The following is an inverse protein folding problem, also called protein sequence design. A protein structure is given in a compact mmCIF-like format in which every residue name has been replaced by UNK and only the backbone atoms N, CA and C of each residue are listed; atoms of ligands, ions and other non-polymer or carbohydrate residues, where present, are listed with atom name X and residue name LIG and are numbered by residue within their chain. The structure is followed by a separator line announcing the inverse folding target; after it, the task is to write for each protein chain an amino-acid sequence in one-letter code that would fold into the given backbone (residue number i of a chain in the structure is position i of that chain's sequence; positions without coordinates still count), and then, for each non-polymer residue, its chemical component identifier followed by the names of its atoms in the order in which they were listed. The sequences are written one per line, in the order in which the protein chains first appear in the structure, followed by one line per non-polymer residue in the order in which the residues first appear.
data_IF_006010708279
#
_entry.id   IF_006010708279
#
_cell.length_a   1.000
_cell.length_b   1.000
_cell.length_c   1.000
_cell.angle_alpha   90.00
_cell.angle_beta   90.00
_cell.angle_gamma   90.00
#
_symmetry.space_group_name_H-M   'P 1'
#
loop_
_entity.id
_entity.type
_entity.pdbx_description
1 polymer ?
#
# COMPACT_ATOMS: atom_id res chain seq x y z
N UNK A 1 -13.22 20.63 -9.88
CA UNK A 1 -11.78 20.12 -9.76
C UNK A 1 -11.32 19.03 -10.76
N UNK A 2 -10.11 19.85 -11.48
CA UNK A 2 -9.73 18.78 -11.97
C UNK A 2 -8.25 18.40 -11.72
N UNK A 3 -7.42 17.48 -12.72
CA UNK A 3 -5.91 17.00 -11.79
C UNK A 3 -4.89 18.16 -11.82
N UNK A 4 -5.24 19.55 -13.71
CA UNK A 4 -4.64 20.28 -13.36
C UNK A 4 -4.80 21.12 -11.78
N UNK A 5 -6.10 21.30 -11.35
CA UNK A 5 -6.12 21.78 -10.00
C UNK A 5 -5.27 21.13 -8.55
N UNK A 6 -5.13 20.15 -8.28
CA UNK A 6 -4.56 19.53 -7.73
C UNK A 6 -2.48 19.55 -7.88
N UNK A 7 -2.34 19.44 -9.29
CA UNK A 7 -1.32 19.68 -9.58
C UNK A 7 -0.58 21.02 -9.11
N UNK A 8 -1.32 22.16 -9.67
CA UNK A 8 -1.21 23.52 -9.20
C UNK A 8 -1.42 23.81 -8.02
N UNK A 9 -2.16 23.35 -6.82
CA UNK A 9 -1.88 23.55 -5.35
C UNK A 9 -0.86 22.22 -4.69
N UNK A 10 -0.47 21.46 -5.23
CA UNK A 10 0.92 20.44 -5.16
C UNK A 10 2.12 21.69 -5.57
N UNK A 11 2.30 22.24 -6.60
CA UNK A 11 3.28 23.24 -6.94
C UNK A 11 3.38 24.57 -6.09
N UNK A 12 2.53 24.68 -5.44
CA UNK A 12 2.31 25.98 -4.73
C UNK A 12 2.77 25.88 -3.45
N UNK A 13 3.13 24.56 -2.98
CA UNK A 13 3.48 23.84 -1.66
C UNK A 13 5.20 23.57 -1.76
N UNK A 14 5.57 23.98 -2.76
CA UNK A 14 7.27 22.81 -3.15
C UNK A 14 8.35 23.51 -2.27
N UNK A 15 9.00 23.01 -2.14
CA UNK A 15 10.57 23.79 -1.80
C UNK A 15 11.68 22.75 -1.91
N UNK A 16 12.49 23.53 -2.31
CA UNK A 16 14.17 22.44 -2.23
C UNK A 16 14.63 21.86 -1.14
N UNK A 17 13.98 21.91 0.14
CA UNK A 17 14.76 21.05 1.21
C UNK A 17 13.38 19.64 1.03
N UNK A 18 12.40 20.32 0.70
CA UNK A 18 11.50 19.34 0.46
C UNK A 18 11.50 18.25 -0.96
N UNK A 19 12.03 18.62 -2.09
CA UNK A 19 13.15 18.25 -3.74
C UNK A 19 13.73 17.56 -2.74
N UNK A 20 15.02 17.88 -1.98
CA UNK A 20 15.79 17.54 -1.86
C UNK A 20 15.88 16.12 -0.87
N UNK A 21 14.60 16.17 0.15
CA UNK A 21 14.23 15.01 0.63
C UNK A 21 13.27 13.81 -0.21
N UNK A 22 12.84 14.29 -0.94
CA UNK A 22 11.85 13.08 -1.87
C UNK A 22 13.20 12.60 -2.55
N UNK A 23 14.05 13.32 -3.13
CA UNK A 23 15.57 12.70 -3.95
C UNK A 23 15.94 11.70 -3.42
N UNK A 24 16.29 11.20 -2.15
CA UNK A 24 16.89 10.37 -1.34
C UNK A 24 16.05 9.23 -1.42
N UNK A 25 14.99 9.17 -1.90
CA UNK A 25 14.10 7.92 -1.99
C UNK A 25 13.66 7.27 -3.01
N UNK A 26 13.41 8.07 -4.08
CA UNK A 26 12.57 8.29 -5.48
C UNK A 26 13.99 7.69 -6.80
N UNK A 27 13.28 7.18 -7.70
CA UNK A 27 14.30 6.17 -8.46
C UNK A 27 15.27 7.21 -9.27
N UNK A 28 16.71 7.03 -9.60
CA UNK A 28 17.39 8.38 -10.52
C UNK A 28 16.64 8.63 -11.64
N UNK A 29 16.29 9.63 -11.75
CA UNK A 29 15.74 10.52 -13.36
C UNK A 29 13.90 10.50 -12.70
N UNK A 30 13.85 10.19 -12.08
CA UNK A 30 12.08 10.50 -11.73
C UNK A 30 11.91 11.56 -11.33
N UNK A 31 10.69 12.40 -11.94
CA UNK A 31 10.45 13.95 -11.61
C UNK A 31 10.03 14.07 -9.75
N UNK A 32 10.38 15.11 -9.51
CA UNK A 32 9.48 15.58 -8.11
C UNK A 32 9.16 16.72 -8.01
N UNK A 33 7.93 17.17 -7.50
CA UNK A 33 8.15 18.85 -7.85
C UNK A 33 8.42 19.22 -6.07
N UNK A 34 8.79 18.39 -5.27
CA UNK A 34 9.43 18.65 -4.11
C UNK A 34 8.29 18.88 -2.88
N UNK A 35 7.55 18.31 -2.51
CA UNK A 35 6.36 18.64 -1.69
C UNK A 35 6.42 17.92 -0.43
N UNK A 36 6.17 18.22 1.00
CA UNK A 36 6.26 17.64 1.77
C UNK A 36 4.87 16.63 2.45
N UNK A 37 5.13 15.41 2.93
CA UNK A 37 4.12 14.79 2.53
C UNK A 37 3.04 14.82 3.47
N UNK A 38 2.97 15.56 4.81
CA UNK A 38 2.28 16.28 5.19
C UNK A 38 1.35 17.28 4.53
N UNK A 39 1.91 18.10 3.51
CA UNK A 39 1.07 18.63 3.00
C UNK A 39 0.27 18.45 1.70
N UNK A 40 0.96 16.98 0.88
CA UNK A 40 0.73 16.80 0.30
C UNK A 40 -0.68 15.71 0.17
N UNK A 41 -0.72 14.91 1.74
CA UNK A 41 -1.79 14.62 2.06
C UNK A 41 -3.17 15.86 2.43
N UNK A 42 -2.89 16.73 2.75
CA UNK A 42 -3.65 17.69 2.91
C UNK A 42 -4.35 18.33 1.71
N UNK A 43 -3.27 18.34 0.46
CA UNK A 43 -4.01 18.61 -0.97
C UNK A 43 -4.64 17.45 -1.49
N UNK A 44 -4.31 16.42 -1.35
CA UNK A 44 -4.99 15.07 -1.69
C UNK A 44 -6.60 14.85 -0.76
N UNK A 45 -6.71 15.16 0.38
CA UNK A 45 -7.78 14.86 1.14
C UNK A 45 -9.14 16.45 0.39
N UNK A 46 -8.12 17.66 0.33
CA UNK A 46 -9.36 18.75 0.01
C UNK A 46 -9.64 18.34 -1.59
N UNK A 47 -8.76 17.45 -2.51
CA UNK A 47 -9.56 16.85 -3.63
C UNK A 47 -10.13 15.80 -3.44
N UNK A 48 -10.13 15.18 -2.10
CA UNK A 48 -11.07 13.49 -2.05
C UNK A 48 -12.00 13.17 -3.15
N UNK A 49 -12.76 14.40 -3.71
CA UNK A 49 -14.11 14.10 -4.74
C UNK A 49 -13.75 14.41 -6.08
N UNK A 50 -12.31 14.18 -6.31
CA UNK A 50 -12.61 14.41 -7.59
C UNK A 50 -12.38 13.03 -8.62
N UNK A 51 -13.03 13.32 -9.60
CA UNK A 51 -13.87 12.07 -10.15
C UNK A 51 -12.40 11.21 -11.32
N UNK A 52 -13.19 10.02 -10.98
CA UNK A 52 -11.63 8.72 -11.95
C UNK A 52 -11.34 8.79 -12.71
N UNK A 53 -11.89 9.81 -13.74
CA UNK A 53 -10.70 10.13 -15.17
C UNK A 53 -9.97 11.47 -14.75
N UNK A 54 -9.95 11.82 -13.92
CA UNK A 54 -9.29 12.87 -13.60
C UNK A 54 -8.15 12.46 -12.54
N UNK A 55 -8.32 11.29 -11.50
CA UNK A 55 -7.89 10.65 -10.93
C UNK A 55 -6.78 9.67 -11.77
N UNK A 56 -7.02 9.33 -13.01
CA UNK A 56 -6.39 8.78 -13.77
C UNK A 56 -5.16 9.58 -14.82
N UNK A 57 -5.50 10.74 -14.75
CA UNK A 57 -4.76 12.14 -15.24
C UNK A 57 -3.37 12.21 -14.02
N UNK A 58 -4.22 12.28 -12.63
CA UNK A 58 -2.77 12.09 -11.87
C UNK A 58 -2.04 11.28 -11.91
N UNK A 59 -2.67 10.32 -12.01
CA UNK A 59 -1.33 8.74 -12.71
C UNK A 59 -0.54 8.52 -13.81
N UNK A 60 -1.05 9.46 -14.66
CA UNK A 60 -0.37 9.52 -15.87
C UNK A 60 0.59 10.92 -15.70
N UNK A 61 0.85 11.29 -14.77
CA UNK A 61 1.74 12.66 -14.20
C UNK A 61 3.18 12.40 -14.07
N UNK A 62 4.30 12.72 -14.89
CA UNK A 62 5.72 12.21 -14.58
C UNK A 62 6.03 12.08 -13.02
N UNK A 63 5.82 13.27 -12.89
CA UNK A 63 6.42 13.96 -11.24
C UNK A 63 5.62 12.35 -10.26
N UNK A 64 6.57 12.31 -9.11
CA UNK A 64 5.80 11.71 -7.84
C UNK A 64 4.43 12.10 -6.82
N UNK A 65 5.05 13.28 -6.69
CA UNK A 65 3.61 13.64 -6.03
C UNK A 65 2.23 13.59 -6.62
N UNK A 66 2.15 14.55 -8.18
CA UNK A 66 0.62 13.90 -8.48
C UNK A 66 -0.12 12.81 -8.22
N UNK A 67 1.00 11.30 -8.43
CA UNK A 67 0.76 10.31 -8.82
C UNK A 67 0.43 10.22 -7.12
N UNK A 68 1.38 9.85 -5.85
CA UNK A 68 1.24 10.03 -4.62
C UNK A 68 0.08 10.26 -4.42
N UNK A 69 -0.45 11.92 -4.79
CA UNK A 69 -1.65 12.74 -4.54
C UNK A 69 -2.72 11.42 -5.01
N UNK A 70 -2.90 10.94 -5.99
CA UNK A 70 -3.76 9.78 -6.83
C UNK A 70 -3.85 8.92 -5.83
N UNK A 71 -2.98 8.15 -5.63
CA UNK A 71 -3.33 7.01 -4.04
C UNK A 71 -3.73 7.64 -3.03
N UNK A 72 -3.62 8.80 -2.81
CA UNK A 72 -4.03 9.37 -1.40
C UNK A 72 -5.36 9.67 -1.86
N UNK A 73 -5.74 9.89 -2.78
CA UNK A 73 -7.14 10.53 -3.05
C UNK A 73 -8.40 8.92 -3.16
N UNK A 74 -7.24 8.08 -3.74
CA UNK A 74 -8.16 6.35 -3.56
C UNK A 74 -8.01 6.20 -2.05
N UNK A 75 -7.23 6.09 -1.16
CA UNK A 75 -7.61 5.63 0.64
C UNK A 75 -8.14 6.80 0.35
N UNK A 76 -8.33 7.93 0.58
CA UNK A 76 -9.39 9.15 0.99
C UNK A 76 -11.04 8.48 0.64
N UNK A 77 -11.31 8.32 -0.65
CA UNK A 77 -12.32 7.77 -0.74
C UNK A 77 -13.04 6.03 -0.27
N UNK A 78 -11.78 5.31 0.09
CA UNK A 78 -11.90 3.88 0.55
C UNK A 78 -12.45 4.12 1.85
N UNK A 79 -11.80 5.07 2.68
CA UNK A 79 -12.22 5.29 3.77
C UNK A 79 -14.12 5.43 4.81
N UNK A 80 -14.44 6.16 3.51
CA UNK A 80 -15.95 6.12 3.24
C UNK A 80 -16.95 5.19 3.47
N UNK A 81 -18.44 5.48 3.86
CA UNK A 81 -19.49 4.62 3.38
C UNK A 81 -19.31 4.60 1.99
N UNK A 82 -18.79 3.46 1.39
CA UNK A 82 -19.21 3.15 -0.17
C UNK A 82 -20.02 2.25 -0.71
N UNK A 83 -20.65 2.41 -1.65
CA UNK A 83 -21.43 0.61 -2.11
C UNK A 83 -20.28 -0.50 -2.64
N UNK A 84 -20.75 -1.14 -2.82
CA UNK A 84 -19.89 -2.16 -3.98
C UNK A 84 -19.38 -1.88 -5.06
N UNK A 85 -19.96 -0.85 -6.27
CA UNK A 85 -19.61 -0.40 -6.89
C UNK A 85 -18.88 0.24 -7.06
N UNK A 86 -18.75 0.94 -6.11
CA UNK A 86 -17.69 2.44 -5.42
C UNK A 86 -16.84 1.84 -5.03
N UNK A 87 -16.58 0.85 -4.17
CA UNK A 87 -15.54 0.03 -3.56
C UNK A 87 -14.53 -0.43 -4.81
N UNK A 88 -15.43 -1.15 -5.38
CA UNK A 88 -14.80 -2.03 -6.85
C UNK A 88 -14.09 -1.27 -7.51
N UNK A 89 -14.95 0.61 -8.03
CA UNK A 89 -14.21 1.42 -9.11
C UNK A 89 -13.07 1.46 -8.77
N UNK A 90 -12.76 1.87 -6.86
CA UNK A 90 -11.18 1.94 -6.54
C UNK A 90 -10.37 1.35 -6.72
N UNK A 91 -10.59 0.09 -6.26
CA UNK A 91 -9.74 -1.40 -6.61
C UNK A 91 -9.58 -1.50 -8.09
N UNK A 92 -10.35 -1.35 -8.73
CA UNK A 92 -9.70 -1.52 -10.43
C UNK A 92 -9.21 -0.57 -10.62
N UNK A 93 -9.15 0.88 -10.61
CA UNK A 93 -8.13 1.62 -10.72
C UNK A 93 -6.93 1.50 -9.96
N UNK A 94 -6.98 1.12 -8.34
CA UNK A 94 -5.36 0.79 -8.12
C UNK A 94 -5.01 -0.45 -8.97
N UNK A 95 -5.52 -1.66 -8.96
CA UNK A 95 -4.58 -2.69 -9.93
C UNK A 95 -4.28 -2.10 -10.94
N UNK A 96 -5.45 -1.91 -11.91
CA UNK A 96 -4.88 -1.31 -13.60
C UNK A 96 -4.06 -0.37 -13.48
N UNK A 97 -3.76 0.45 -12.68
CA UNK A 97 -2.42 1.86 -12.70
C UNK A 97 -1.34 1.02 -11.74
N UNK A 98 -1.14 -0.40 -11.32
CA UNK A 98 0.11 -0.56 -10.71
C UNK A 98 1.20 -0.59 -11.46
N UNK A 99 1.34 -0.22 -12.16
CA UNK A 99 2.48 0.32 -13.15
C UNK A 99 2.81 1.69 -13.09
N UNK A 100 2.03 2.48 -12.33
CA UNK A 100 2.19 3.64 -11.87
C UNK A 100 3.56 4.17 -10.59
N UNK A 101 2.94 2.65 -9.67
CA UNK A 101 3.37 2.85 -8.91
C UNK A 101 5.07 2.53 -8.99
N UNK A 102 5.60 3.51 -8.31
CA UNK A 102 7.40 3.72 -8.59
C UNK A 102 7.72 3.28 -7.16
N UNK A 103 7.47 3.12 -6.25
CA UNK A 103 8.13 3.36 -4.52
C UNK A 103 7.13 2.61 -3.68
N UNK A 104 7.74 1.91 -2.67
CA UNK A 104 6.77 1.31 -1.57
C UNK A 104 5.78 1.96 -0.77
N UNK A 105 5.94 3.40 -0.75
CA UNK A 105 5.10 4.29 -0.08
C UNK A 105 3.66 4.70 -0.73
N UNK A 106 3.81 4.67 -1.98
CA UNK A 106 2.38 4.36 -2.99
C UNK A 106 1.51 3.27 -2.58
N UNK A 107 2.43 1.97 -2.36
CA UNK A 107 1.59 0.76 -2.21
C UNK A 107 1.10 1.02 -0.69
N UNK A 108 2.17 1.31 0.48
CA UNK A 108 1.66 1.75 1.99
C UNK A 108 0.19 2.11 1.93
N UNK A 109 0.50 3.64 1.18
CA UNK A 109 -1.09 4.22 1.33
C UNK A 109 -1.84 4.15 1.03
N UNK A 110 -2.11 3.46 -0.34
CA UNK A 110 -3.78 2.89 -0.80
C UNK A 110 -4.38 1.35 -0.68
N UNK A 111 -3.17 0.90 -0.57
CA UNK A 111 -3.22 -0.71 -0.60
C UNK A 111 -4.01 -1.56 0.37
N UNK A 112 -4.02 -1.23 1.80
CA UNK A 112 -4.86 -1.48 2.91
C UNK A 112 -6.05 -1.16 2.52
N UNK A 113 -6.46 0.21 2.43
CA UNK A 113 -8.01 0.36 2.39
C UNK A 113 -9.00 0.15 1.06
N UNK A 114 -7.65 0.30 -0.11
CA UNK A 114 -7.93 0.30 -1.66
C UNK A 114 -8.40 -1.30 -2.25
N UNK A 115 -7.20 -1.84 -1.68
CA UNK A 115 -7.51 -3.22 -2.17
C UNK A 115 -8.00 -4.18 -1.04
N UNK A 116 -7.69 -3.86 0.23
CA UNK A 116 -7.60 -4.99 1.34
C UNK A 116 -8.85 -4.64 1.91
N UNK A 117 -9.55 -3.54 2.00
CA UNK A 117 -10.96 -3.31 1.81
C UNK A 117 -11.88 -3.43 0.79
N UNK A 118 -11.67 -3.35 -0.13
CA UNK A 118 -12.58 -4.55 -1.06
C UNK A 118 -12.92 -5.70 -1.01
N UNK A 119 -11.46 -6.46 -0.85
CA UNK A 119 -11.73 -8.13 -0.69
C UNK A 119 -11.84 -8.86 0.92
N UNK A 120 -12.38 -7.75 1.69
CA UNK A 120 -12.83 -8.09 3.08
C UNK A 120 -13.70 -9.28 2.60
N UNK A 121 -13.46 -10.57 3.56
CA UNK A 121 -14.68 -11.11 3.14
C UNK A 121 -15.12 -11.95 1.67
N UNK A 122 -13.87 -11.63 0.72
CA UNK A 122 -14.04 -12.21 -0.54
C UNK A 122 -12.58 -13.13 -0.17
N UNK A 123 -12.73 -13.86 -2.06
CA UNK A 123 -11.37 -14.32 -2.16
C UNK A 123 -10.08 -13.98 -2.38
N UNK A 124 -8.84 -14.15 -1.91
CA UNK A 124 -7.89 -13.13 -1.80
C UNK A 124 -7.15 -13.64 -3.36
N UNK A 125 -7.33 -14.83 -3.97
CA UNK A 125 -6.94 -14.92 -5.39
C UNK A 125 -5.93 -13.94 -5.99
N UNK A 126 -6.87 -12.66 -6.26
CA UNK A 126 -5.94 -11.53 -7.01
C UNK A 126 -4.53 -11.36 -5.84
N UNK A 127 -4.45 -11.39 -4.60
CA UNK A 127 -3.63 -10.86 -4.06
C UNK A 127 -2.31 -12.38 -3.96
N UNK A 128 -2.79 -13.47 -4.64
CA UNK A 128 -1.67 -14.55 -4.31
C UNK A 128 -1.38 -14.75 -5.74
N UNK A 129 -2.16 -13.81 -7.09
CA UNK A 129 -1.51 -13.35 -8.06
C UNK A 129 -0.44 -12.46 -7.90
N UNK A 130 -0.66 -11.76 -7.36
CA UNK A 130 0.29 -10.66 -7.48
C UNK A 130 1.77 -11.30 -6.59
N UNK A 131 1.66 -11.85 -5.46
CA UNK A 131 2.69 -12.63 -5.05
C UNK A 131 3.27 -13.07 -5.98
N UNK A 132 3.01 -13.76 -6.85
CA UNK A 132 3.90 -14.80 -8.01
C UNK A 132 4.47 -13.34 -8.85
N UNK A 133 4.35 -12.31 -9.10
CA UNK A 133 4.65 -11.11 -10.21
C UNK A 133 6.31 -11.41 -9.68
N UNK A 134 7.01 -11.20 -10.55
CA UNK A 134 8.76 -10.29 -10.78
C UNK A 134 8.56 -9.17 -10.56
N UNK A 135 7.33 -8.36 -10.26
CA UNK A 135 7.21 -6.85 -10.05
C UNK A 135 7.44 -7.21 -8.28
N UNK A 136 8.63 -6.49 -7.47
CA UNK A 136 8.19 -6.47 -5.62
C UNK A 136 7.30 -5.59 -5.42
N UNK A 137 7.09 -4.38 -6.10
CA UNK A 137 6.00 -3.45 -5.39
C UNK A 137 4.39 -4.41 -5.63
N UNK A 138 4.57 -5.24 -6.73
CA UNK A 138 2.97 -6.16 -7.17
C UNK A 138 3.18 -6.64 -6.01
N UNK A 139 4.17 -7.88 -5.36
CA UNK A 139 4.64 -8.64 -4.38
C UNK A 139 4.15 -7.56 -3.36
N UNK A 140 5.02 -6.65 -2.64
CA UNK A 140 4.70 -5.60 -1.50
C UNK A 140 2.40 -5.62 -1.52
N UNK A 141 2.35 -5.10 -3.02
CA UNK A 141 0.78 -5.06 -2.80
C UNK A 141 0.29 -5.74 -1.59
N UNK A 142 0.48 -7.54 -2.82
CA UNK A 142 0.39 -8.48 -1.98
C UNK A 142 0.04 -8.57 -0.39
N UNK A 143 1.13 -8.16 0.22
CA UNK A 143 1.41 -8.57 1.81
C UNK A 143 0.57 -7.21 2.39
N UNK A 144 0.89 -5.82 1.84
CA UNK A 144 0.50 -4.79 2.73
C UNK A 144 -1.32 -4.73 2.70
N UNK A 145 -1.73 -5.40 1.62
CA UNK A 145 -3.79 -5.25 1.36
C UNK A 145 -4.30 -5.92 2.42
N UNK A 146 -3.52 -7.02 3.05
CA UNK A 146 -4.14 -7.73 4.34
C UNK A 146 -3.95 -7.27 5.44
N UNK A 147 -3.29 -6.39 5.63
CA UNK A 147 -3.32 -5.15 6.96
C UNK A 147 -4.82 -4.89 7.47
N UNK A 148 -5.76 -4.22 6.35
CA UNK A 148 -6.87 -3.99 6.29
C UNK A 148 -7.82 -5.38 7.39
N UNK A 149 -7.21 -6.67 6.32
CA UNK A 149 -8.03 -7.49 6.81
C UNK A 149 -7.78 -8.01 8.67
N UNK A 150 -6.25 -7.85 8.58
CA UNK A 150 -5.75 -8.31 9.99
C UNK A 150 -6.37 -7.51 11.02
N UNK A 151 -6.36 -5.68 10.52
CA UNK A 151 -7.07 -4.94 11.61
C UNK A 151 -8.72 -4.51 11.62
N UNK A 152 -9.12 -5.05 10.65
CA UNK A 152 -10.57 -4.68 10.47
C UNK A 152 -11.24 -5.73 9.64
N UNK A 153 -10.81 -7.10 9.50
CA UNK A 153 -11.87 -7.73 8.95
C UNK A 153 -11.93 -9.08 9.73
N UNK A 154 -12.48 -9.94 9.60
CA UNK A 154 -13.34 -11.56 10.64
C UNK A 154 -12.47 -12.16 10.65
N UNK A 155 -12.51 -12.92 11.68
CA UNK A 155 -11.37 -13.83 12.46
C UNK A 155 -11.43 -14.91 11.07
N UNK A 156 -12.22 -15.00 10.08
CA UNK A 156 -12.04 -15.79 8.75
C UNK A 156 -10.61 -14.90 7.92
N UNK A 157 -10.77 -13.73 7.82
CA UNK A 157 -9.89 -13.18 7.22
C UNK A 157 -8.21 -13.67 7.78
N UNK A 158 -8.17 -13.42 8.94
CA UNK A 158 -6.65 -14.11 9.22
C UNK A 158 -5.81 -14.80 8.65
N UNK A 159 -6.68 -16.39 8.48
CA UNK A 159 -5.55 -17.55 8.03
C UNK A 159 -5.31 -17.32 6.54
N UNK A 160 -6.37 -16.63 5.67
CA UNK A 160 -6.11 -16.21 4.13
C UNK A 160 -4.94 -15.19 4.12
N UNK A 161 -4.40 -14.38 4.77
CA UNK A 161 -4.08 -13.08 5.22
C UNK A 161 -2.70 -13.63 5.37
N UNK A 162 -1.99 -14.65 6.74
CA UNK A 162 -0.99 -15.48 6.40
C UNK A 162 -0.80 -16.36 5.56
N UNK A 163 -1.51 -16.80 4.42
CA UNK A 163 -1.21 -17.72 3.74
C UNK A 163 -0.75 -16.73 2.70
N UNK A 164 -1.48 -15.84 2.30
CA UNK A 164 -0.65 -15.02 1.34
C UNK A 164 0.67 -14.53 1.99
N UNK A 165 1.05 -14.00 3.11
CA UNK A 165 2.28 -13.64 3.67
C UNK A 165 3.28 -15.06 3.26
N UNK A 166 2.87 -16.11 3.52
CA UNK A 166 3.54 -17.28 2.95
C UNK A 166 3.79 -17.38 2.02
N UNK A 167 3.77 -17.54 1.00
CA UNK A 167 3.80 -17.35 -0.76
C UNK A 167 4.82 -16.72 -1.04
N UNK A 168 5.36 -15.51 -0.02
CA UNK A 168 6.47 -14.46 -0.45
C UNK A 168 7.35 -14.52 0.74
N UNK A 169 6.84 -15.57 2.05
CA UNK A 169 8.04 -14.39 3.31
C UNK A 169 9.59 -14.99 3.07
N UNK A 170 9.84 -15.86 2.18
CA UNK A 170 11.24 -15.77 1.72
C UNK A 170 12.20 -14.87 0.63
N UNK A 171 10.90 -13.88 0.56
CA UNK A 171 11.42 -12.87 -0.76
C UNK A 171 12.72 -12.11 0.01
N UNK A 172 13.33 -12.30 -0.92
CA UNK A 172 14.77 -11.63 -0.41
C UNK A 172 14.41 -9.66 -0.64
N UNK A 173 13.87 -9.78 -1.20
CA UNK A 173 14.04 -8.27 -1.84
C UNK A 173 13.43 -7.68 -0.71
N UNK A 174 14.20 -6.16 0.06
CA UNK A 174 14.15 -5.22 0.96
C UNK A 174 12.77 -4.71 1.15
N UNK A 175 12.21 -4.54 -0.38
CA UNK A 175 10.66 -3.62 -0.49
C UNK A 175 9.56 -4.74 0.18
N UNK A 176 9.99 -6.30 -0.21
CA UNK A 176 8.88 -7.24 -0.40
C UNK A 176 9.02 -7.48 1.43
N UNK A 177 10.08 -8.20 1.92
CA UNK A 177 9.87 -8.79 3.21
C UNK A 177 9.96 -7.32 4.17
N UNK A 178 9.76 -6.62 4.54
CA UNK A 178 9.48 -5.79 5.61
C UNK A 178 8.16 -5.69 5.42
N UNK A 179 7.38 -5.65 4.37
CA UNK A 179 5.96 -5.54 4.47
C UNK A 179 5.53 -6.70 5.11
N UNK A 180 6.41 -8.19 5.18
CA UNK A 180 5.83 -9.45 6.01
C UNK A 180 6.06 -9.02 6.85
N UNK A 181 6.94 -8.47 7.35
CA UNK A 181 7.34 -8.77 8.87
C UNK A 181 6.25 -7.75 9.44
N UNK A 182 5.88 -6.41 8.54
CA UNK A 182 4.96 -5.65 9.21
C UNK A 182 3.82 -6.30 9.26
N UNK A 183 3.38 -7.23 8.49
CA UNK A 183 2.03 -7.79 8.73
C UNK A 183 1.86 -8.54 9.80
N UNK A 184 3.07 -9.52 9.85
CA UNK A 184 2.91 -10.77 10.75
C UNK A 184 3.03 -9.93 12.41
N UNK A 185 3.45 -8.99 12.62
CA UNK A 185 3.64 -7.97 13.81
C UNK A 185 2.38 -7.21 13.63
N UNK A 186 1.46 -7.11 13.52
CA UNK A 186 0.07 -6.64 13.36
C UNK A 186 -0.71 -8.16 13.32
N UNK A 187 -0.86 -9.05 12.76
CA UNK A 187 -1.53 -10.16 13.19
C UNK A 187 -0.76 -10.63 14.54
N UNK A 188 0.33 -10.81 14.97
CA UNK A 188 0.54 -10.47 16.04
C UNK A 188 -0.08 -10.80 17.06
N UNK A 189 -0.68 -9.21 17.01
CA UNK A 189 -1.73 -8.45 18.01
C UNK A 189 -3.00 -8.80 18.11
N UNK A 190 -3.05 -9.87 17.27
CA UNK A 190 -4.29 -9.91 17.35
C UNK A 190 -4.34 -11.41 17.00
N UNK A 191 -3.75 -12.05 17.34
CA UNK A 191 -3.47 -14.04 17.24
C UNK A 191 -2.08 -13.64 17.32
N UNK A 192 -1.25 -13.71 18.38
CA UNK A 192 0.06 -14.25 18.70
C UNK A 192 0.24 -15.88 18.12
N UNK A 193 -0.71 -16.89 18.61
CA UNK A 193 -0.43 -18.35 18.65
C UNK A 193 -0.60 -18.41 16.91
N UNK A 194 -1.11 -17.69 15.91
CA UNK A 194 -0.92 -18.53 14.52
C UNK A 194 0.02 -17.59 13.93
N UNK A 195 0.66 -16.51 14.64
CA UNK A 195 1.83 -15.87 14.19
C UNK A 195 3.03 -16.61 14.50
N UNK A 196 2.87 -17.57 15.98
CA UNK A 196 4.32 -18.24 16.28
C UNK A 196 3.66 -19.78 15.36
N UNK A 197 3.20 -19.80 15.07
CA UNK A 197 2.89 -21.23 14.06
C UNK A 197 2.89 -20.72 12.75
N UNK A 198 2.85 -20.05 12.18
CA UNK A 198 3.87 -19.49 11.22
C UNK A 198 5.33 -19.30 11.12
N UNK A 199 5.83 -18.83 12.08
CA UNK A 199 6.96 -18.56 12.36
C UNK A 199 8.38 -20.44 12.78
N UNK A 200 7.38 -20.60 13.27
CA UNK A 200 7.81 -22.23 13.35
C UNK A 200 7.69 -22.85 12.35
N UNK A 201 7.28 -22.44 11.14
CA UNK A 201 7.39 -23.08 9.70
C UNK A 201 7.96 -22.44 8.80
N UNK A 202 8.20 -21.14 8.71
CA UNK A 202 8.61 -20.38 7.54
C UNK A 202 10.07 -19.63 8.12
N UNK A 203 10.20 -19.74 9.07
CA UNK A 203 11.64 -18.40 9.98
C UNK A 203 12.45 -18.83 9.16
N UNK A 204 12.91 -20.41 9.33
CA UNK A 204 14.23 -20.49 8.64
C UNK A 204 14.58 -20.04 7.21
N UNK A 205 14.02 -19.73 6.01
CA UNK A 205 13.53 -19.38 5.23
C UNK A 205 13.85 -17.71 5.21
N UNK A 206 12.86 -17.25 6.48
CA UNK A 206 12.72 -15.52 6.00
C UNK A 206 14.28 -15.00 6.44
N UNK A 207 13.86 -13.96 5.86
CA UNK A 207 15.03 -12.75 6.04
C UNK A 207 15.14 -12.51 7.39
N UNK A 208 16.22 -12.49 8.27
CA UNK A 208 16.55 -12.13 9.42
C UNK A 208 15.92 -10.89 10.02
N UNK A 209 15.32 -9.71 9.25
CA UNK A 209 14.99 -8.50 9.57
C UNK A 209 13.37 -8.68 9.79
N UNK A 210 12.96 -9.16 8.42
CA UNK A 210 11.33 -9.75 9.02
C UNK A 210 10.89 -10.70 10.00
N UNK A 211 11.63 -11.08 10.73
CA UNK A 211 11.70 -12.19 11.97
C UNK A 211 11.71 -11.22 12.77
N UNK A 212 12.76 -10.30 12.93
CA UNK A 212 13.22 -9.67 14.11
C UNK A 212 11.61 -8.51 14.09
N UNK A 213 11.07 -8.10 13.17
CA UNK A 213 9.50 -7.46 12.76
C UNK A 213 8.15 -7.97 13.42
N UNK A 214 8.18 -9.01 12.77
CA UNK A 214 7.47 -10.20 12.87
C UNK A 214 7.32 -10.51 14.75
N UNK A 215 8.38 -10.44 15.73
CA UNK A 215 8.54 -10.68 16.52
C UNK A 215 8.32 -9.65 17.46
N UNK A 216 8.06 -8.74 16.86
CA UNK A 216 7.98 -7.35 17.78
C UNK A 216 7.07 -7.35 18.90
N UNK A 217 5.93 -7.61 18.76
CA UNK A 217 4.64 -7.40 19.25
C UNK A 217 3.88 -8.84 19.86
N UNK A 218 5.21 -10.19 19.71
CA UNK A 218 4.48 -10.86 20.31
C UNK A 218 4.66 -11.03 22.15
N UNK A 219 3.99 -11.92 22.94
CA UNK A 219 4.37 -12.30 23.83
C UNK A 219 5.97 -12.63 24.08
N UNK A 220 6.54 -12.00 25.23
CA UNK A 220 8.05 -12.61 25.61
C UNK A 220 8.04 -13.96 26.82
#
# INVERSE_FOLDING_TARGET
MSAADVVDDLAAQRSDDALAAVRKRLAPGEEALGVRMGLLFDVAKAHADLPLPEVHALLDHPAYEPRMAAFCILDFRARRRLSDDERRALYDVYLDRHDQITTWDMVDRAAPRVVGGYLAGRDLAPLRDLARSADPLRRRTAVTAPLYLVRYGADADLAPSLAVAADVCADPDPVVHKAVGILLKHAGERDPAAVLAFLDRHEAAMPRAAVRLAREKLPK
#
